data_IF_340435515106
#
_entry.id   IF_340435515106
#
_cell.length_a   1.000
_cell.length_b   1.000
_cell.length_c   1.000
_cell.angle_alpha   90.00
_cell.angle_beta   90.00
_cell.angle_gamma   90.00
#
_symmetry.space_group_name_H-M   'P 1'
#
loop_
_entity.id
_entity.type
_entity.pdbx_description
1 polymer ?
#
# COMPACT_ATOMS: atom_id res chain seq x y z
N UNK A 1 -11.50 13.73 9.38
CA UNK A 1 -11.58 14.94 8.53
C UNK A 1 -12.66 14.70 7.31
N UNK A 2 -13.80 15.09 7.40
CA UNK A 2 -14.76 14.94 5.60
C UNK A 2 -15.13 15.97 5.19
N UNK A 3 -13.98 16.28 3.41
CA UNK A 3 -14.16 17.08 2.80
C UNK A 3 -15.72 16.68 2.00
N UNK A 4 -16.65 18.02 2.10
CA UNK A 4 -17.93 17.71 0.85
C UNK A 4 -17.60 19.03 -0.06
N UNK A 5 -17.65 18.15 -1.36
CA UNK A 5 -17.21 19.00 -2.67
C UNK A 5 -18.36 19.21 -3.46
N UNK A 6 -18.51 20.68 -3.50
CA UNK A 6 -19.52 21.13 -4.57
C UNK A 6 -19.33 20.84 -6.07
N UNK A 7 -20.28 20.15 -7.13
CA UNK A 7 -20.03 20.31 -8.31
C UNK A 7 -19.61 21.22 -9.11
N UNK A 8 -18.43 21.24 -10.01
CA UNK A 8 -17.53 22.44 -10.50
C UNK A 8 -17.00 21.34 -11.36
N UNK A 9 -17.30 21.60 -12.86
CA UNK A 9 -16.52 21.40 -14.30
C UNK A 9 -14.86 21.51 -14.03
N UNK A 10 -14.40 22.68 -13.06
CA UNK A 10 -13.15 22.92 -12.78
C UNK A 10 -12.69 21.91 -12.54
N UNK A 11 -10.92 21.51 -12.99
CA UNK A 11 -10.00 20.46 -12.19
C UNK A 11 -9.88 21.66 -10.73
N UNK A 12 -9.91 20.63 -9.82
CA UNK A 12 -9.55 20.91 -8.31
C UNK A 12 -8.62 20.45 -7.78
N UNK A 13 -7.41 20.92 -7.32
CA UNK A 13 -6.63 20.87 -6.54
C UNK A 13 -6.53 21.12 -4.70
N UNK A 14 -6.48 19.59 -4.19
CA UNK A 14 -6.97 20.18 -2.49
C UNK A 14 -5.67 20.19 -1.93
N UNK A 15 -5.18 20.84 -1.48
CA UNK A 15 -3.35 20.67 -0.78
C UNK A 15 -3.44 20.13 1.15
N UNK A 16 -3.23 19.23 1.16
CA UNK A 16 -2.93 19.21 3.20
C UNK A 16 -1.58 19.33 3.31
N UNK A 17 -1.05 20.31 3.86
CA UNK A 17 0.60 20.70 4.30
C UNK A 17 0.60 20.37 5.57
N UNK A 18 1.60 19.87 5.99
CA UNK A 18 2.00 20.14 7.03
C UNK A 18 1.10 20.15 8.88
N UNK A 19 0.42 18.99 8.82
CA UNK A 19 -0.27 18.14 9.15
C UNK A 19 0.26 17.01 9.91
N UNK A 20 -0.04 17.09 11.70
CA UNK A 20 0.19 16.29 12.31
C UNK A 20 -0.94 15.58 13.14
N UNK A 21 -1.00 14.41 13.02
CA UNK A 21 -2.08 13.71 13.74
C UNK A 21 -1.00 12.61 15.22
N UNK A 22 -1.41 12.39 15.84
CA UNK A 22 -0.50 12.06 17.37
C UNK A 22 -1.44 11.70 18.18
N UNK A 23 -0.95 10.56 19.01
CA UNK A 23 -1.97 10.44 20.20
C UNK A 23 -2.93 10.25 20.30
N UNK A 24 -3.57 9.08 19.26
CA UNK A 24 -5.19 8.46 18.72
C UNK A 24 -5.08 7.65 19.07
N UNK A 25 -6.22 6.77 20.04
CA UNK A 25 -6.54 6.30 20.37
C UNK A 25 -7.90 5.90 19.93
N UNK A 26 -8.52 4.67 19.38
CA UNK A 26 -9.90 4.59 18.97
C UNK A 26 -10.86 3.37 18.70
N UNK A 27 -11.82 3.10 19.06
CA UNK A 27 -12.62 1.65 19.54
C UNK A 27 -13.21 1.11 18.09
N UNK A 28 -13.30 2.02 17.77
CA UNK A 28 -14.03 1.60 16.36
C UNK A 28 -13.22 1.53 15.06
N UNK A 29 -13.58 1.08 13.86
CA UNK A 29 -12.56 1.45 12.65
C UNK A 29 -13.02 2.33 12.01
N UNK A 30 -12.55 3.49 12.40
CA UNK A 30 -12.50 4.90 11.18
C UNK A 30 -11.73 5.10 10.37
N UNK A 31 -12.17 6.08 9.65
CA UNK A 31 -11.08 6.58 8.80
C UNK A 31 -10.90 7.63 8.82
N UNK A 32 -9.49 8.38 8.95
CA UNK A 32 -8.71 9.13 9.53
C UNK A 32 -9.01 10.49 8.27
N UNK A 33 -8.53 9.69 7.11
CA UNK A 33 -8.78 10.50 5.60
C UNK A 33 -10.15 9.67 4.97
N UNK A 34 -10.99 10.00 4.51
CA UNK A 34 -11.59 9.10 3.44
C UNK A 34 -11.71 10.12 2.57
N UNK A 35 -12.15 9.52 1.23
CA UNK A 35 -12.52 9.66 0.34
C UNK A 35 -13.17 9.24 -0.41
N UNK A 36 -14.53 10.32 -0.10
CA UNK A 36 -16.06 8.68 -0.12
C UNK A 36 -17.03 10.01 -1.45
N UNK A 37 -17.44 9.18 -2.18
CA UNK A 37 -18.57 9.57 -3.05
C UNK A 37 -18.03 9.22 -4.67
N UNK A 38 -19.05 9.15 -5.70
CA UNK A 38 -19.26 8.70 -7.08
C UNK A 38 -19.37 10.28 -7.42
N UNK A 39 -17.84 10.68 -8.08
CA UNK A 39 -17.66 11.72 -8.99
C UNK A 39 -17.02 11.51 -9.68
N UNK A 40 -17.70 11.00 -10.98
CA UNK A 40 -17.88 10.76 -12.16
C UNK A 40 -16.82 11.69 -13.38
N UNK A 41 -17.15 12.73 -13.14
CA UNK A 41 -16.55 14.09 -14.18
C UNK A 41 -16.21 14.94 -13.33
N UNK A 42 -15.19 14.25 -12.12
CA UNK A 42 -14.52 15.82 -11.70
C UNK A 42 -13.06 15.46 -11.74
N UNK A 43 -12.11 16.47 -12.27
CA UNK A 43 -10.66 16.28 -12.41
C UNK A 43 -10.23 16.85 -10.75
N UNK A 44 -10.41 16.25 -9.89
CA UNK A 44 -9.98 16.57 -8.57
C UNK A 44 -9.07 15.47 -7.94
N UNK A 45 -7.75 16.42 -7.52
CA UNK A 45 -7.04 16.15 -7.25
C UNK A 45 -6.81 16.61 -5.52
N UNK A 46 -6.11 15.09 -4.86
CA UNK A 46 -5.50 15.35 -3.55
C UNK A 46 -4.06 15.20 -3.33
N UNK A 47 -3.50 16.61 -2.85
CA UNK A 47 -1.68 16.16 -2.30
C UNK A 47 -1.89 16.87 -0.96
N UNK A 48 -1.45 15.17 -0.04
CA UNK A 48 -0.75 15.37 1.11
C UNK A 48 0.77 15.69 1.09
N UNK A 49 1.39 16.67 1.85
CA UNK A 49 2.64 16.78 1.81
C UNK A 49 3.20 17.00 3.52
N UNK A 50 4.15 16.62 3.76
CA UNK A 50 4.93 16.82 5.26
C UNK A 50 3.66 16.64 6.43
N UNK A 51 3.03 15.31 5.86
CA UNK A 51 2.44 14.45 6.80
C UNK A 51 3.06 14.39 7.92
N UNK A 52 2.58 14.08 9.45
CA UNK A 52 3.29 13.30 10.44
C UNK A 52 2.51 12.50 11.27
N UNK A 53 2.25 10.84 11.19
CA UNK A 53 1.28 9.88 11.70
C UNK A 53 1.91 9.55 12.68
N UNK A 54 2.15 9.72 14.18
CA UNK A 54 2.27 9.35 14.60
C UNK A 54 1.82 8.54 15.91
N UNK A 55 1.84 7.39 17.27
CA UNK A 55 1.57 7.29 18.39
C UNK A 55 0.05 7.24 17.36
N UNK A 56 -0.71 6.30 16.77
CA UNK A 56 -2.09 5.79 16.50
C UNK A 56 -2.56 4.30 16.76
N UNK A 57 -3.33 4.21 17.53
CA UNK A 57 -3.43 2.82 18.24
C UNK A 57 -4.99 2.54 17.62
N UNK A 58 -5.47 1.87 16.84
CA UNK A 58 -6.95 1.06 16.19
C UNK A 58 -7.08 0.15 17.26
N UNK A 59 -7.91 -0.23 17.97
CA UNK A 59 -8.50 -1.19 18.87
C UNK A 59 -9.36 -2.40 17.78
N UNK A 60 -9.57 -2.44 16.84
CA UNK A 60 -9.81 -2.74 15.52
C UNK A 60 -9.32 -1.87 13.97
N UNK A 61 -9.16 -3.04 13.19
CA UNK A 61 -8.61 -2.79 12.10
C UNK A 61 -9.49 -1.21 11.71
N UNK A 62 -8.58 -0.39 11.38
CA UNK A 62 -8.34 1.01 11.04
C UNK A 62 -7.43 1.34 9.54
N UNK A 63 -8.39 2.82 8.75
CA UNK A 63 -7.82 3.28 7.72
C UNK A 63 -6.96 4.58 7.97
N UNK A 64 -5.89 4.86 8.13
CA UNK A 64 -5.34 6.06 7.93
C UNK A 64 -5.78 7.02 6.38
N UNK A 65 -5.93 5.91 5.23
CA UNK A 65 -6.29 6.94 4.46
C UNK A 65 -7.53 6.00 3.60
N UNK A 66 -8.15 5.85 3.35
CA UNK A 66 -9.32 5.43 2.61
C UNK A 66 -9.92 6.27 1.35
N UNK A 67 -8.54 5.52 0.68
CA UNK A 67 -8.98 6.48 -1.20
C UNK A 67 -9.75 5.41 -2.30
N UNK A 68 -10.97 4.73 -1.62
CA UNK A 68 -11.83 3.86 -2.37
C UNK A 68 -12.37 4.13 -3.53
N UNK A 69 -12.84 5.50 -4.09
CA UNK A 69 -14.16 5.51 -4.64
C UNK A 69 -13.69 6.78 -5.99
N UNK A 70 -12.67 6.73 -6.02
CA UNK A 70 -12.41 8.17 -7.45
C UNK A 70 -11.87 7.70 -8.03
N UNK A 71 -12.85 7.64 -9.39
CA UNK A 71 -12.01 6.91 -10.85
C UNK A 71 -11.65 7.82 -11.43
N UNK A 72 -11.16 8.75 -11.55
CA UNK A 72 -9.96 9.92 -12.10
C UNK A 72 -9.26 10.66 -11.10
N UNK A 73 -9.25 10.39 -9.78
CA UNK A 73 -8.46 11.21 -9.15
C UNK A 73 -7.20 11.05 -9.24
N UNK A 74 -6.37 11.90 -8.81
CA UNK A 74 -4.48 11.37 -8.50
C UNK A 74 -4.62 11.90 -7.20
N UNK A 75 -4.55 11.05 -6.33
CA UNK A 75 -3.69 11.53 -4.73
C UNK A 75 -2.37 11.46 -4.65
N UNK A 76 -1.64 12.59 -4.44
CA UNK A 76 -0.40 12.67 -3.96
C UNK A 76 -0.24 12.18 -2.66
N UNK A 77 0.79 11.53 -2.11
CA UNK A 77 1.54 11.67 -0.62
C UNK A 77 3.05 11.61 -0.58
N UNK A 78 3.45 12.70 -0.03
CA UNK A 78 4.67 12.75 -0.14
C UNK A 78 5.05 13.24 1.07
N UNK A 79 6.65 13.28 1.25
CA UNK A 79 7.44 13.80 2.21
C UNK A 79 6.73 13.66 3.95
N UNK A 80 5.90 12.57 3.91
CA UNK A 80 5.23 12.24 5.14
C UNK A 80 5.92 11.23 5.85
N UNK A 81 6.11 11.13 7.25
CA UNK A 81 5.98 10.03 8.17
C UNK A 81 5.47 9.23 8.54
N UNK A 82 5.14 7.60 9.03
CA UNK A 82 4.29 7.43 9.65
C UNK A 82 4.80 6.52 10.69
N UNK A 83 4.86 6.66 11.76
CA UNK A 83 5.47 5.27 12.87
C UNK A 83 4.76 5.33 14.01
N UNK A 84 5.13 4.11 14.54
CA UNK A 84 4.21 3.61 15.63
C UNK A 84 3.14 3.45 15.72
N UNK A 85 2.21 2.88 14.72
CA UNK A 85 1.05 2.44 14.62
C UNK A 85 0.49 1.04 14.77
N UNK A 86 -0.58 0.79 15.22
CA UNK A 86 -1.14 -0.12 15.23
C UNK A 86 -2.78 -0.41 14.23
N UNK A 87 -2.46 -1.40 13.62
CA UNK A 87 -4.02 -1.81 13.46
C UNK A 87 -4.37 -0.60 12.09
N UNK A 88 -3.57 -0.09 11.39
CA UNK A 88 -3.55 1.17 10.34
C UNK A 88 -3.68 0.85 9.13
N UNK A 89 -4.22 1.14 8.06
CA UNK A 89 -4.08 0.43 7.14
C UNK A 89 -3.91 2.10 5.89
N UNK A 90 -3.70 1.75 4.69
CA UNK A 90 -3.87 2.79 3.64
C UNK A 90 -4.40 2.10 2.73
N UNK A 91 -5.68 2.06 2.09
CA UNK A 91 -6.48 1.38 1.74
C UNK A 91 -6.95 2.05 0.18
N UNK A 92 -6.53 1.61 -1.13
CA UNK A 92 -6.44 2.50 -2.09
C UNK A 92 -7.02 1.33 -3.29
N UNK A 93 -8.40 1.80 -3.46
CA UNK A 93 -9.63 1.39 -4.02
C UNK A 93 -10.23 0.60 -3.38
N UNK A 94 -11.29 0.66 -3.55
CA UNK A 94 -12.73 0.10 -3.33
C UNK A 94 -13.08 -1.90 -3.02
N UNK A 95 -12.39 -2.23 -3.61
CA UNK A 95 -12.76 -3.87 -3.51
C UNK A 95 -13.96 -4.18 -4.22
N UNK A 96 -14.72 -3.20 -4.71
CA UNK A 96 -15.80 -3.55 -5.34
C UNK A 96 -15.62 -3.52 -7.17
N UNK A 97 -16.13 -4.79 -8.23
CA UNK A 97 -15.92 -5.10 -8.98
C UNK A 97 -16.77 -4.03 -10.04
N UNK A 98 -17.77 -3.80 -9.53
CA UNK A 98 -18.87 -3.00 -9.69
C UNK A 98 -19.01 -1.95 -10.90
N UNK A 99 -17.92 -0.87 -10.80
CA UNK A 99 -17.68 0.18 -11.17
C UNK A 99 -16.57 -0.30 -12.91
N UNK A 100 -16.42 -1.09 -13.28
CA UNK A 100 -15.89 -1.01 -14.66
C UNK A 100 -13.90 -1.03 -14.57
N UNK A 101 -13.67 -0.27 -15.97
CA UNK A 101 -12.09 0.11 -15.98
C UNK A 101 -11.87 1.28 -15.06
N UNK A 102 -12.04 2.33 -14.57
CA UNK A 102 -11.83 2.95 -13.89
C UNK A 102 -10.72 2.65 -13.04
N UNK A 103 -9.50 3.33 -12.82
CA UNK A 103 -8.25 3.63 -11.62
C UNK A 103 -8.16 4.13 -10.97
N UNK A 104 -8.21 3.84 -9.36
CA UNK A 104 -7.98 4.37 -8.50
C UNK A 104 -6.57 4.58 -8.51
N UNK A 105 -5.95 6.10 -8.99
CA UNK A 105 -4.51 6.71 -8.66
C UNK A 105 -4.03 7.49 -8.19
N UNK A 106 -2.61 6.47 -7.34
CA UNK A 106 -2.01 6.59 -6.16
C UNK A 106 -0.46 6.89 -6.03
N UNK A 107 -0.02 8.38 -5.51
CA UNK A 107 1.37 8.02 -5.82
C UNK A 107 1.65 8.69 -4.16
N UNK A 108 2.65 7.70 -3.75
CA UNK A 108 3.08 7.54 -2.84
C UNK A 108 4.47 7.95 -2.23
N UNK A 109 5.55 9.09 -2.23
CA UNK A 109 6.82 9.28 -2.80
C UNK A 109 7.52 10.69 -1.31
N UNK A 110 8.60 9.52 -1.12
CA UNK A 110 9.97 10.59 -0.34
C UNK A 110 9.24 9.99 1.13
N UNK A 111 8.27 9.29 1.34
CA UNK A 111 7.75 9.20 2.48
C UNK A 111 8.60 8.13 3.38
N UNK A 112 8.31 7.95 4.28
CA UNK A 112 9.25 6.93 5.52
C UNK A 112 7.83 6.29 6.82
N UNK A 113 7.95 4.67 6.35
CA UNK A 113 7.07 3.89 7.08
C UNK A 113 8.20 3.05 8.18
N UNK A 114 7.42 2.76 9.55
CA UNK A 114 8.57 2.75 10.15
C UNK A 114 7.62 1.92 11.66
N UNK A 115 7.79 1.28 12.41
CA UNK A 115 7.31 0.36 13.67
C UNK A 115 5.25 0.57 13.00
N UNK A 116 5.58 -0.74 12.73
CA UNK A 116 4.05 -0.41 11.99
C UNK A 116 3.64 -1.95 12.16
N UNK A 117 2.35 -1.92 13.21
CA UNK A 117 1.59 -3.19 13.40
C UNK A 117 0.33 -3.59 12.79
N UNK A 118 0.09 -3.76 11.52
CA UNK A 118 -1.00 -3.61 11.10
C UNK A 118 -1.76 -4.52 10.89
N UNK A 119 -1.67 -5.70 12.37
CA UNK A 119 -2.68 -6.92 12.25
C UNK A 119 -2.63 -8.15 11.64
N UNK A 120 -3.89 -8.13 11.03
CA UNK A 120 -3.82 -9.57 10.09
C UNK A 120 -3.83 -9.11 8.64
N UNK A 121 -3.91 -7.88 8.45
CA UNK A 121 -3.90 -7.20 7.05
C UNK A 121 -2.69 -6.70 6.58
N UNK A 122 -2.18 -6.29 5.44
CA UNK A 122 -1.34 -5.27 5.36
C UNK A 122 -1.18 -3.90 5.53
N UNK A 123 -0.13 -3.28 5.61
CA UNK A 123 -0.16 -1.76 6.16
C UNK A 123 -0.70 -0.68 4.57
N UNK A 124 -0.77 -1.29 3.64
CA UNK A 124 -1.39 -0.80 1.92
C UNK A 124 -1.55 -1.91 1.26
N UNK A 125 -3.69 -1.49 1.38
CA UNK A 125 -3.91 -2.33 0.98
C UNK A 125 -4.14 -1.79 -1.00
N UNK A 126 -4.09 -2.78 -1.75
CA UNK A 126 -4.07 -2.39 -3.64
C UNK A 126 -5.40 -3.45 -3.83
N UNK A 127 -6.23 -2.75 -3.43
CA UNK A 127 -7.60 -3.57 -4.13
C UNK A 127 -8.36 -3.27 -5.74
N UNK A 128 -8.92 -3.66 -5.89
CA UNK A 128 -9.56 -3.86 -7.72
C UNK A 128 -9.42 -2.56 -8.17
N UNK A 129 -8.84 -2.42 -9.18
CA UNK A 129 -8.31 -1.39 -10.21
C UNK A 129 -7.38 -0.63 -9.45
N UNK A 130 -6.96 -0.78 -8.76
CA UNK A 130 -6.04 0.27 -7.74
C UNK A 130 -4.38 0.43 -8.48
N UNK A 131 -4.35 1.88 -9.16
CA UNK A 131 -3.20 1.81 -9.87
C UNK A 131 -2.36 3.05 -9.07
N UNK A 132 -1.40 1.91 -8.36
CA UNK A 132 -0.39 2.83 -7.04
C UNK A 132 0.92 3.02 -7.78
N UNK A 133 1.46 3.91 -7.51
CA UNK A 133 3.25 4.25 -8.06
C UNK A 133 3.72 4.89 -6.49
N UNK A 134 4.85 4.13 -6.09
CA UNK A 134 5.28 4.38 -4.88
C UNK A 134 7.18 4.41 -5.01
N UNK A 135 7.96 5.73 -4.79
CA UNK A 135 8.86 6.19 -5.16
C UNK A 135 9.65 6.93 -4.11
N UNK A 136 10.44 6.30 -4.20
CA UNK A 136 11.57 6.79 -2.58
C UNK A 136 11.51 6.88 -1.29
N UNK A 137 10.58 5.37 -0.77
CA UNK A 137 9.84 5.46 0.27
C UNK A 137 11.14 4.29 0.76
N UNK A 138 10.77 4.61 2.13
CA UNK A 138 11.35 3.58 3.05
C UNK A 138 10.77 2.85 4.41
N UNK A 139 10.52 1.21 3.78
CA UNK A 139 9.39 0.41 4.83
C UNK A 139 10.27 -0.25 5.95
N UNK A 140 10.29 0.13 7.16
CA UNK A 140 11.02 -0.88 8.16
C UNK A 140 10.20 -1.17 9.32
N UNK A 141 10.11 -2.26 9.83
CA UNK A 141 10.42 -2.75 11.11
C UNK A 141 8.40 -2.84 11.39
N UNK A 142 7.74 -3.48 10.06
CA UNK A 142 6.39 -3.61 9.56
C UNK A 142 5.94 -5.00 10.23
N UNK A 143 5.10 -5.15 10.53
CA UNK A 143 4.75 -6.50 11.34
C UNK A 143 3.24 -7.07 10.96
N UNK A 144 2.98 -7.92 10.46
CA UNK A 144 1.53 -8.34 10.40
C UNK A 144 1.55 -9.75 11.01
N UNK A 145 0.61 -10.22 11.53
CA UNK A 145 0.20 -11.73 12.01
C UNK A 145 -0.86 -12.35 10.54
N UNK A 146 -0.79 -11.93 8.78
CA UNK A 146 -1.17 -11.94 8.01
C UNK A 146 -0.04 -11.97 6.86
N UNK A 147 -0.75 -11.63 5.64
CA UNK A 147 0.59 -11.85 4.43
C UNK A 147 0.90 -10.46 4.35
N UNK A 148 2.16 -10.53 3.48
CA UNK A 148 2.65 -9.03 3.22
C UNK A 148 2.61 -8.08 4.16
N UNK A 149 3.82 -8.05 5.16
CA UNK A 149 3.56 -6.98 5.99
C UNK A 149 3.35 -5.46 5.43
N UNK A 150 3.73 -5.40 4.13
CA UNK A 150 4.29 -3.86 3.52
C UNK A 150 2.82 -3.61 2.62
N UNK A 151 2.63 -4.62 1.87
CA UNK A 151 1.67 -4.51 0.48
C UNK A 151 0.60 -5.65 0.35
N UNK A 152 -0.22 -5.88 0.11
CA UNK A 152 -1.36 -6.75 -0.58
C UNK A 152 -2.15 -6.17 -1.57
N UNK A 153 -1.64 -6.39 -2.74
CA UNK A 153 -2.08 -6.65 -4.06
C UNK A 153 -3.38 -7.47 -4.47
N UNK A 154 -4.19 -7.31 -3.33
CA UNK A 154 -5.08 -8.48 -3.21
C UNK A 154 -6.52 -8.91 -4.10
N UNK A 155 -6.76 -8.01 -5.16
CA UNK A 155 -7.91 -7.98 -6.12
C UNK A 155 -7.32 -7.73 -7.66
N UNK A 156 -8.48 -8.12 -8.60
CA UNK A 156 -8.74 -7.63 -9.95
C UNK A 156 -7.76 -6.61 -10.55
N UNK A 157 -7.07 -6.91 -11.28
CA UNK A 157 -6.62 -5.43 -12.33
C UNK A 157 -5.51 -4.90 -10.51
N UNK A 158 -5.17 -5.02 -10.05
CA UNK A 158 -4.17 -4.17 -9.05
C UNK A 158 -3.21 -3.89 -9.73
N UNK A 159 -2.62 -2.57 -9.91
CA UNK A 159 -1.15 -2.87 -10.04
C UNK A 159 -0.28 -1.66 -9.45
N UNK A 160 0.82 -2.23 -8.93
CA UNK A 160 1.51 -1.08 -8.35
C UNK A 160 2.99 -1.30 -8.98
N UNK A 161 3.90 -0.14 -9.22
CA UNK A 161 4.75 0.23 -9.25
C UNK A 161 5.95 1.04 -8.43
N UNK A 162 6.85 0.05 -7.88
CA UNK A 162 7.62 0.47 -7.16
C UNK A 162 9.12 0.63 -7.06
N UNK A 163 9.59 2.60 -7.13
CA UNK A 163 11.06 2.07 -7.82
C UNK A 163 11.47 2.87 -6.19
N UNK A 164 13.03 2.99 -6.50
CA UNK A 164 14.14 3.49 -5.39
C UNK A 164 13.69 3.25 -4.62
N UNK A 165 13.11 1.78 -3.77
CA UNK A 165 12.89 2.09 -2.31
C UNK A 165 13.34 0.93 -1.55
N UNK A 166 13.45 0.93 -0.50
CA UNK A 166 13.68 0.09 0.71
C UNK A 166 12.61 -0.54 1.65
N UNK A 167 13.03 -2.17 1.90
CA UNK A 167 12.66 -2.78 2.23
C UNK A 167 12.98 -3.65 3.41
N UNK A 168 12.83 -3.05 4.83
CA UNK A 168 14.13 -3.55 5.75
C UNK A 168 13.08 -4.18 7.27
N UNK A 169 13.73 -5.02 7.82
CA UNK A 169 13.39 -5.83 9.10
C UNK A 169 11.91 -6.03 8.77
N UNK A 170 11.21 -6.48 7.86
CA UNK A 170 9.86 -6.83 8.06
C UNK A 170 9.42 -7.89 8.17
N UNK A 171 8.06 -8.14 9.14
CA UNK A 171 7.54 -9.50 9.37
C UNK A 171 6.51 -9.55 9.54
N UNK A 172 6.09 -11.19 8.73
CA UNK A 172 4.72 -11.58 7.99
C UNK A 172 4.70 -13.03 8.55
N UNK A 173 3.62 -13.43 8.14
CA UNK A 173 3.26 -14.73 8.61
C UNK A 173 4.02 -15.60 6.72
N UNK A 174 3.18 -15.28 5.81
CA UNK A 174 4.20 -15.20 4.40
C UNK A 174 4.17 -14.14 3.72
N UNK A 175 4.78 -14.33 2.99
CA UNK A 175 5.19 -12.66 1.84
C UNK A 175 5.76 -11.38 2.91
N UNK A 176 6.95 -11.50 3.69
CA UNK A 176 7.25 -10.60 4.81
C UNK A 176 6.84 -9.05 4.07
N UNK A 177 7.19 -8.93 2.67
CA UNK A 177 7.14 -7.69 1.91
C UNK A 177 6.10 -7.40 1.69
N UNK A 178 5.60 -8.24 0.52
CA UNK A 178 4.79 -8.65 -0.44
C UNK A 178 3.51 -9.57 -0.46
N UNK A 179 2.42 -9.63 -0.68
CA UNK A 179 1.81 -10.73 -1.04
C UNK A 179 0.62 -10.09 -2.44
N UNK A 180 0.30 -10.92 -3.54
CA UNK A 180 -0.04 -10.75 -4.87
C UNK A 180 -0.63 -11.71 -5.00
N UNK A 181 -2.01 -11.23 -5.57
CA UNK A 181 -3.17 -12.06 -5.72
C UNK A 181 -4.42 -11.56 -6.99
N UNK A 182 -5.01 -12.38 -7.50
CA UNK A 182 -5.66 -11.88 -8.58
C UNK A 182 -5.28 -11.20 -9.70
N UNK A 183 -4.65 -11.64 -10.36
CA UNK A 183 -4.07 -10.54 -11.62
C UNK A 183 -3.41 -9.39 -10.97
N UNK A 184 -3.24 -9.48 -10.60
CA UNK A 184 -2.36 -8.54 -9.67
C UNK A 184 -0.79 -8.04 -10.23
N UNK A 185 -0.28 -6.67 -10.31
CA UNK A 185 0.70 -7.02 -10.35
C UNK A 185 1.39 -6.24 -9.37
N UNK A 186 2.26 -6.75 -9.54
CA UNK A 186 3.24 -5.27 -8.81
C UNK A 186 5.01 -5.65 -8.98
N UNK A 187 5.55 -4.31 -9.47
CA UNK A 187 6.95 -4.12 -10.25
C UNK A 187 7.92 -3.60 -8.96
N UNK A 188 8.62 -4.13 -9.49
CA UNK A 188 9.68 -3.42 -8.28
C UNK A 188 11.22 -3.22 -8.85
N UNK A 189 11.43 -1.51 -9.09
CA UNK A 189 12.76 -1.36 -9.91
C UNK A 189 13.53 -0.48 -8.93
N UNK A 190 14.66 -0.73 -9.07
CA UNK A 190 15.93 -0.19 -7.88
C UNK A 190 16.07 -0.11 -7.03
N UNK A 191 14.81 -1.40 -6.18
CA UNK A 191 14.35 -1.66 -4.71
C UNK A 191 15.71 -2.37 -4.32
N UNK A 192 15.63 -2.17 -2.67
CA UNK A 192 16.70 -3.11 -1.55
C UNK A 192 15.86 -3.46 -0.89
N UNK A 193 15.49 -5.08 -0.80
CA UNK A 193 14.80 -5.68 0.13
C UNK A 193 15.77 -6.73 0.74
N UNK A 194 15.73 -6.31 2.12
CA UNK A 194 16.85 -6.71 2.76
C UNK A 194 16.85 -7.70 4.94
N UNK A 195 16.73 -8.37 5.07
CA UNK A 195 16.87 -8.69 6.54
C UNK A 195 15.09 -8.92 7.04
N UNK A 196 14.57 -9.24 5.64
CA UNK A 196 13.20 -9.45 6.20
C UNK A 196 12.71 -10.53 6.91
N UNK A 197 11.76 -11.46 8.02
CA UNK A 197 11.15 -12.55 8.12
C UNK A 197 9.97 -13.15 7.84
N UNK A 198 9.84 -14.27 7.51
CA UNK A 198 8.41 -14.74 7.37
C UNK A 198 8.76 -15.79 7.32
N UNK A 199 7.15 -16.58 8.31
CA UNK A 199 7.54 -18.33 8.52
C UNK A 199 7.50 -18.86 7.31
N UNK A 200 6.75 -18.99 6.21
CA UNK A 200 6.33 -19.57 4.83
C UNK A 200 7.19 -18.67 4.19
N UNK A 201 6.42 -17.68 3.38
CA UNK A 201 7.44 -17.35 2.13
C UNK A 201 8.50 -15.53 2.56
N UNK A 202 9.52 -15.79 2.15
CA UNK A 202 10.56 -14.79 2.91
C UNK A 202 10.24 -13.48 2.26
N UNK A 203 10.30 -13.36 0.61
CA UNK A 203 10.24 -11.71 0.61
C UNK A 203 8.40 -11.58 0.15
N UNK A 204 8.30 -12.43 -0.94
CA UNK A 204 7.04 -12.47 -1.71
C UNK A 204 5.76 -13.72 -1.55
N UNK A 205 4.76 -13.66 -0.94
CA UNK A 205 3.47 -14.78 -1.47
C UNK A 205 2.69 -14.13 -2.72
N UNK A 206 2.83 -14.98 -3.85
CA UNK A 206 1.94 -14.67 -5.32
C UNK A 206 1.33 -15.67 -5.35
N UNK A 207 -0.03 -15.49 -5.49
CA UNK A 207 -1.27 -16.38 -5.49
C UNK A 207 -2.12 -16.10 -7.29
N UNK A 208 -2.60 -17.17 -7.58
CA UNK A 208 -3.89 -17.18 -8.38
C UNK A 208 -3.55 -16.27 -9.59
N UNK A 209 -2.75 -16.47 -10.37
CA UNK A 209 -2.07 -15.57 -11.54
C UNK A 209 -1.67 -14.13 -11.26
N UNK A 210 -0.73 -13.83 -10.05
CA UNK A 210 0.04 -13.00 -9.54
C UNK A 210 0.98 -12.73 -10.51
N UNK A 211 1.65 -11.38 -10.82
CA UNK A 211 2.35 -10.98 -11.28
C UNK A 211 3.45 -10.24 -10.52
N UNK A 212 5.04 -10.81 -10.30
CA UNK A 212 5.43 -10.24 -9.49
C UNK A 212 7.19 -9.76 -10.34
N UNK A 213 6.91 -8.61 -10.65
CA UNK A 213 8.44 -8.10 -11.43
C UNK A 213 9.86 -7.79 -10.70
N UNK A 214 10.66 -7.83 -11.34
CA UNK A 214 12.07 -7.10 -10.28
C UNK A 214 13.35 -6.70 -11.33
N UNK A 215 13.89 -5.41 -11.52
CA UNK A 215 14.15 -4.81 -12.15
C UNK A 215 15.07 -4.33 -11.51
N UNK A 216 16.78 -4.53 -11.25
CA UNK A 216 17.82 -4.05 -11.12
C UNK A 216 17.66 -3.89 -9.83
N UNK A 217 17.20 -4.06 -8.94
CA UNK A 217 16.96 -4.58 -7.38
C UNK A 217 17.42 -5.63 -7.17
N UNK A 218 17.85 -5.03 -5.38
CA UNK A 218 18.83 -6.18 -4.73
C UNK A 218 17.79 -7.51 -3.41
N UNK A 219 17.79 -8.20 -3.59
CA UNK A 219 17.21 -9.30 -2.39
C UNK A 219 18.33 -10.00 -1.37
N UNK A 220 18.82 -9.30 0.05
CA UNK A 220 19.69 -10.18 0.65
C UNK A 220 19.35 -10.14 2.41
N UNK A 221 19.85 -11.64 2.78
CA UNK A 221 19.42 -11.49 4.21
C UNK A 221 17.89 -11.98 4.56
N UNK A 222 17.60 -11.85 3.47
CA UNK A 222 16.04 -11.94 3.95
C UNK A 222 15.46 -13.78 4.64
N UNK A 223 15.11 -13.96 5.24
CA UNK A 223 14.45 -15.58 6.14
C UNK A 223 13.14 -16.22 5.88
N UNK A 224 12.67 -16.85 5.12
CA UNK A 224 12.22 -17.84 5.75
C UNK A 224 12.00 -19.65 5.55
N UNK A 225 10.95 -20.01 6.28
CA UNK A 225 11.45 -21.38 6.91
C UNK A 225 11.20 -22.11 5.61
N UNK A 226 10.04 -21.97 4.40
CA UNK A 226 10.24 -22.86 3.44
C UNK A 226 11.06 -22.23 2.32
N UNK A 227 9.90 -21.25 1.97
CA UNK A 227 10.63 -20.58 0.51
C UNK A 227 11.11 -19.09 0.38
N UNK A 228 11.72 -18.72 -0.29
CA UNK A 228 12.27 -16.89 -0.45
C UNK A 228 11.09 -15.95 -1.27
N UNK A 229 10.91 -17.05 -1.97
CA UNK A 229 9.03 -16.48 -2.93
C UNK A 229 8.41 -17.60 -3.16
N UNK A 230 6.84 -17.66 -2.79
CA UNK A 230 6.57 -18.91 -2.79
C UNK A 230 5.29 -18.26 -3.35
N UNK A 231 4.83 -19.32 -4.71
CA UNK A 231 4.20 -19.26 -5.76
C UNK A 231 3.23 -20.35 -5.74
N UNK A 232 1.79 -19.99 -5.89
CA UNK A 232 0.55 -21.10 -5.09
C UNK A 232 -0.52 -21.13 -6.85
N UNK A 233 0.01 -21.97 -7.41
CA UNK A 233 -1.26 -22.06 -8.28
C UNK A 233 -0.94 -21.44 -9.72
N UNK A 234 -1.81 -22.22 -10.47
CA UNK A 234 -0.83 -22.08 -12.11
C UNK A 234 -1.56 -20.47 -12.78
N UNK A 235 0.28 -20.65 -13.23
CA UNK A 235 0.42 -19.30 -14.38
C UNK A 235 1.17 -17.85 -13.63
N UNK A 236 1.71 -18.16 -12.72
CA UNK A 236 2.38 -17.17 -12.55
C UNK A 236 3.67 -16.57 -12.78
N UNK A 237 4.50 -15.42 -13.72
CA UNK A 237 5.16 -15.08 -13.90
C UNK A 237 6.10 -14.58 -12.97
N UNK A 238 7.09 -15.06 -12.58
CA UNK A 238 8.39 -14.13 -11.86
C UNK A 238 9.48 -14.06 -12.72
N UNK A 239 9.64 -12.45 -12.78
CA UNK A 239 11.06 -12.18 -14.08
C UNK A 239 11.73 -11.34 -12.93
N UNK A 240 12.85 -11.84 -13.07
CA UNK A 240 14.39 -11.49 -12.10
C UNK A 240 15.18 -10.84 -12.88
N UNK A 241 15.26 -9.33 -13.26
CA UNK A 241 16.09 -8.86 -14.10
C UNK A 241 17.34 -8.55 -13.71
N UNK A 242 18.53 -8.55 -14.08
CA UNK A 242 19.68 -7.66 -13.71
C UNK A 242 20.57 -7.37 -14.78
N UNK A 243 20.45 -5.98 -14.41
CA UNK A 243 21.31 -5.30 -15.77
C UNK A 243 22.80 -4.49 -15.34
#
# INVERSE_FOLDING_TARGET
>A
MSVFLNHSLKPKLFVFDSIKFSDIETSSSPSLIQTSGLMYDADISFEFSNLTFTDIFFTSSGNLFNLGHFMTNRIIIRDSTFSNLTSAHIQIGDGSSQLGTLKSKVKIMDSQFSDIYSGKSSFILANTNADAEITNCSFSQMITLGNGAVLTAGSTNAQVFISDSTFTDNSAVEGSTFSIESQSLVRCTNCNISNNFAVSSGVARIETSGYFEFYSSTISNNFAMNYLISVLLDSVNVSLFNH
#
